data_IF_078733835447
#
_entry.id   IF_078733835447
#
_cell.length_a   1.000
_cell.length_b   1.000
_cell.length_c   1.000
_cell.angle_alpha   90.00
_cell.angle_beta   90.00
_cell.angle_gamma   90.00
#
_symmetry.space_group_name_H-M   'P 1'
#
loop_
_entity.id
_entity.type
_entity.pdbx_description
1 polymer ?
#
# COMPACT_ATOMS: atom_id res chain seq x y z
N UNK A 1 -2.49 24.79 1.66
CA UNK A 1 -2.84 24.43 0.88
C UNK A 1 -4.42 23.81 0.81
N UNK A 2 -5.04 23.78 0.26
CA UNK A 2 -6.69 23.99 0.27
C UNK A 2 -7.23 22.58 -0.16
N UNK A 3 -7.99 22.02 0.72
CA UNK A 3 -8.79 20.82 0.18
C UNK A 3 -10.37 20.59 0.22
N UNK A 4 -10.92 19.44 -0.57
CA UNK A 4 -12.26 19.75 -0.14
C UNK A 4 -12.94 18.41 0.51
N UNK A 5 -13.99 18.54 1.45
CA UNK A 5 -14.44 17.40 2.32
C UNK A 5 -15.56 16.39 1.33
N UNK A 6 -15.34 14.96 1.36
CA UNK A 6 -16.22 14.40 0.70
C UNK A 6 -17.69 14.62 0.64
N UNK A 7 -18.55 14.57 -0.19
CA UNK A 7 -19.80 14.04 -0.09
C UNK A 7 -20.14 12.81 0.48
N UNK A 8 -21.16 12.35 0.29
CA UNK A 8 -21.74 10.69 0.14
C UNK A 8 -21.96 10.13 -1.69
N UNK A 9 -22.14 11.21 -2.05
CA UNK A 9 -21.70 11.25 -4.09
C UNK A 9 -20.23 10.57 -4.32
N UNK A 10 -19.30 11.84 -3.43
CA UNK A 10 -18.06 11.37 -3.65
C UNK A 10 -17.41 9.67 -3.05
N UNK A 11 -18.38 9.30 -2.18
CA UNK A 11 -17.83 8.13 -1.44
C UNK A 11 -18.58 6.89 -2.34
N UNK A 12 -19.69 7.23 -2.96
CA UNK A 12 -20.30 6.16 -3.66
C UNK A 12 -19.43 5.65 -5.20
N UNK A 13 -18.94 7.38 -5.52
CA UNK A 13 -18.07 7.31 -6.63
C UNK A 13 -16.67 6.21 -6.30
N UNK A 14 -16.18 6.69 -5.67
CA UNK A 14 -14.76 6.40 -4.79
C UNK A 14 -15.17 4.72 -5.02
N UNK A 15 -16.17 4.10 -4.03
CA UNK A 15 -16.09 3.05 -4.30
C UNK A 15 -16.20 2.13 -5.18
N UNK A 16 -17.40 3.10 -6.25
CA UNK A 16 -17.78 2.24 -8.21
C UNK A 16 -16.55 1.99 -7.99
N UNK A 17 -15.57 3.09 -8.65
CA UNK A 17 -14.22 3.49 -9.06
C UNK A 17 -13.57 2.28 -8.56
N UNK A 18 -13.29 2.14 -7.32
CA UNK A 18 -12.23 0.81 -7.30
C UNK A 18 -12.46 -0.80 -7.14
N UNK A 19 -13.98 -0.77 -6.62
CA UNK A 19 -14.66 -2.12 -7.53
C UNK A 19 -14.54 -2.41 -9.03
N UNK A 20 -14.29 -1.63 -9.76
CA UNK A 20 -14.23 -1.39 -10.84
C UNK A 20 -12.93 -2.19 -11.22
N UNK A 21 -11.69 -1.05 -10.56
CA UNK A 21 -10.85 -1.44 -10.75
C UNK A 21 -10.09 -3.03 -10.51
N UNK A 22 -10.49 -3.22 -9.70
CA UNK A 22 -10.30 -4.62 -8.90
C UNK A 22 -10.05 -5.61 -9.21
N UNK A 23 -10.94 -6.14 -10.31
CA UNK A 23 -10.65 -7.61 -11.45
C UNK A 23 -9.06 -7.09 -11.85
N UNK A 24 -8.66 -5.98 -12.22
CA UNK A 24 -7.54 -6.53 -13.16
C UNK A 24 -6.42 -5.79 -12.24
N UNK A 25 -6.58 -5.42 -11.06
CA UNK A 25 -5.31 -5.50 -10.15
C UNK A 25 -5.25 -6.68 -9.29
N UNK A 26 -6.61 -7.69 -8.99
CA UNK A 26 -6.04 -8.83 -8.25
C UNK A 26 -5.81 -10.05 -9.11
N UNK A 27 -6.24 -9.66 -10.75
CA UNK A 27 -6.07 -10.36 -11.18
C UNK A 27 -3.87 -9.93 -11.60
N UNK A 28 -3.71 -9.31 -11.67
CA UNK A 28 -1.87 -8.99 -11.50
C UNK A 28 -0.82 -10.59 -10.98
N UNK A 29 -0.29 -10.92 -11.37
CA UNK A 29 0.65 -11.61 -10.52
C UNK A 29 1.20 -10.72 -8.96
N UNK A 30 1.61 -11.40 -8.02
CA UNK A 30 1.63 -11.27 -6.97
C UNK A 30 3.20 -10.02 -7.04
N UNK A 31 4.25 -10.64 -7.42
CA UNK A 31 5.32 -9.98 -8.15
C UNK A 31 4.84 -9.09 -8.96
N UNK A 32 4.53 -8.79 -9.69
CA UNK A 32 4.22 -7.35 -10.69
C UNK A 32 3.22 -6.18 -9.40
N UNK A 33 2.57 -6.47 -8.92
CA UNK A 33 2.06 -5.57 -7.45
C UNK A 33 3.23 -5.11 -6.44
N UNK A 34 4.28 -6.21 -6.21
CA UNK A 34 5.38 -5.71 -5.72
C UNK A 34 6.01 -4.75 -6.09
N UNK A 35 6.59 -4.89 -6.89
CA UNK A 35 7.12 -4.31 -8.13
C UNK A 35 7.03 -2.52 -8.05
N UNK A 36 5.47 -2.52 -8.49
CA UNK A 36 5.10 -0.98 -7.89
C UNK A 36 5.43 -0.65 -7.06
N UNK A 37 5.39 -1.11 -5.45
CA UNK A 37 5.71 -0.64 -4.49
C UNK A 37 7.28 -0.24 -4.37
N UNK A 38 7.92 -1.62 -4.80
CA UNK A 38 9.26 -1.56 -4.75
C UNK A 38 9.38 -0.10 -5.37
N UNK A 39 9.42 -0.23 -6.49
CA UNK A 39 9.69 1.03 -7.36
C UNK A 39 8.99 2.56 -6.51
N UNK A 40 7.95 2.51 -5.64
CA UNK A 40 7.44 3.64 -5.39
C UNK A 40 8.84 3.73 -3.68
N UNK A 41 9.29 2.67 -3.71
CA UNK A 41 10.08 2.65 -2.03
C UNK A 41 11.72 3.42 -2.67
N UNK A 42 12.14 3.27 -4.12
CA UNK A 42 13.45 3.43 -4.28
C UNK A 42 12.94 5.21 -5.29
N UNK A 43 12.04 5.25 -5.62
CA UNK A 43 11.97 6.88 -5.85
C UNK A 43 11.77 7.69 -4.83
N UNK A 44 11.18 7.07 -3.64
CA UNK A 44 11.09 8.03 -2.28
C UNK A 44 12.46 8.07 -1.61
N UNK A 45 12.80 6.96 -2.22
CA UNK A 45 14.30 6.75 -1.34
C UNK A 45 15.80 7.87 -2.57
N UNK A 46 15.73 8.17 -3.42
CA UNK A 46 16.38 8.95 -4.04
C UNK A 46 15.30 10.41 -4.55
N UNK A 47 14.88 10.44 -5.67
CA UNK A 47 14.23 11.73 -6.15
C UNK A 47 13.54 12.87 -5.74
N UNK A 48 12.55 12.03 -5.09
CA UNK A 48 11.37 12.29 -4.10
C UNK A 48 11.20 12.63 -2.50
N UNK A 49 12.64 11.67 -2.28
CA UNK A 49 13.54 12.78 -0.74
C UNK A 49 13.04 13.57 -0.38
N UNK A 50 13.37 14.28 -0.49
CA UNK A 50 13.66 15.80 0.08
C UNK A 50 11.77 16.24 -0.22
N UNK A 51 11.78 15.97 -1.28
CA UNK A 51 9.92 16.13 -1.56
C UNK A 51 8.90 16.07 -0.64
N UNK A 52 9.21 14.42 -0.32
CA UNK A 52 8.20 14.17 0.95
C UNK A 52 8.23 14.62 1.92
N UNK A 53 9.46 14.75 2.44
CA UNK A 53 10.21 15.21 3.97
C UNK A 53 9.71 16.76 4.14
N UNK A 54 9.81 17.67 2.45
CA UNK A 54 9.36 18.78 3.16
C UNK A 54 7.91 19.25 2.88
N UNK A 55 7.42 18.60 2.59
CA UNK A 55 5.75 18.22 2.51
C UNK A 55 5.40 18.14 4.14
N UNK A 56 6.07 16.32 4.76
CA UNK A 56 5.64 16.44 5.84
C UNK A 56 6.11 17.43 7.44
N UNK A 57 7.29 18.08 6.97
CA UNK A 57 7.28 18.94 7.83
C UNK A 57 6.69 20.43 7.54
N UNK A 58 6.51 20.89 6.52
CA UNK A 58 5.37 22.05 6.79
C UNK A 58 4.40 21.81 6.59
N UNK A 59 3.49 20.55 6.86
CA UNK A 59 2.19 20.42 6.82
C UNK A 59 1.72 19.46 8.41
N UNK A 60 2.84 19.24 9.30
CA UNK A 60 2.85 18.19 10.22
C UNK A 60 3.35 18.83 11.13
N UNK A 61 4.19 19.71 11.05
CA UNK A 61 5.29 20.54 12.22
C UNK A 61 6.24 19.71 12.57
N UNK A 62 6.76 18.89 11.53
CA UNK A 62 7.75 17.82 12.01
C UNK A 62 9.15 18.81 12.15
N UNK A 63 10.63 18.48 12.64
CA UNK A 63 11.36 18.70 12.47
C UNK A 63 12.15 18.01 11.51
N UNK A 64 13.41 18.17 10.66
CA UNK A 64 14.01 17.27 9.57
C UNK A 64 14.30 15.97 10.27
N UNK A 65 14.68 15.75 11.23
CA UNK A 65 14.92 14.00 11.54
C UNK A 65 13.66 13.50 11.70
N UNK A 66 12.50 14.38 12.91
CA UNK A 66 11.24 13.33 12.51
C UNK A 66 10.53 13.51 11.24
N UNK A 67 10.70 13.70 9.97
CA UNK A 67 10.14 13.65 9.00
C UNK A 67 11.08 12.77 8.28
N UNK A 68 12.59 12.81 8.24
CA UNK A 68 13.25 11.88 7.52
C UNK A 68 12.89 10.35 8.06
N UNK A 69 12.74 10.02 9.37
CA UNK A 69 12.37 8.79 10.02
C UNK A 69 11.12 8.17 9.90
N UNK A 70 9.85 9.17 9.68
CA UNK A 70 8.84 8.59 9.32
C UNK A 70 8.39 8.90 7.42
N UNK A 71 8.79 9.84 7.17
CA UNK A 71 8.16 9.78 5.40
C UNK A 71 9.15 9.44 4.65
N UNK A 72 10.25 9.38 4.90
CA UNK A 72 11.11 8.69 3.93
C UNK A 72 11.61 7.16 4.56
N UNK A 73 12.39 7.02 6.16
CA UNK A 73 12.58 5.81 6.07
C UNK A 73 11.64 4.87 6.43
N UNK A 74 10.83 5.39 7.44
CA UNK A 74 9.68 4.24 7.72
C UNK A 74 8.73 3.96 6.40
N UNK A 75 8.73 4.83 5.91
CA UNK A 75 8.09 4.70 4.68
C UNK A 75 8.52 3.83 3.36
N UNK A 76 9.43 3.57 3.23
CA UNK A 76 10.60 3.35 2.62
C UNK A 76 10.89 1.36 3.01
N UNK A 77 10.92 1.49 4.48
CA UNK A 77 10.58 -0.13 5.38
C UNK A 77 9.39 -0.25 4.83
N UNK A 78 8.37 0.06 5.21
CA UNK A 78 6.98 -0.35 5.40
C UNK A 78 7.35 -1.23 3.50
N UNK A 79 7.39 -0.18 2.26
CA UNK A 79 7.25 -0.94 0.88
C UNK A 79 7.85 -2.13 1.21
N UNK A 80 9.15 -2.22 1.47
CA UNK A 80 10.23 -3.36 0.52
C UNK A 80 10.01 -4.09 1.81
N UNK A 81 9.60 -4.14 2.97
CA UNK A 81 9.80 -5.04 3.79
C UNK A 81 8.13 -5.76 3.79
N UNK A 82 7.11 -4.91 3.60
CA UNK A 82 5.61 -5.72 3.14
C UNK A 82 6.03 -6.66 1.73
N UNK A 83 6.83 -5.90 0.67
CA UNK A 83 7.45 -6.87 -0.72
C UNK A 83 7.58 -8.11 -0.14
N UNK A 84 8.80 -8.30 0.94
CA UNK A 84 9.33 -9.35 1.10
C UNK A 84 8.29 -10.14 2.12
N UNK A 85 7.38 -9.31 2.59
CA UNK A 85 6.68 -10.47 3.86
C UNK A 85 6.26 -10.69 2.54
N UNK A 86 5.42 -10.04 1.46
CA UNK A 86 4.43 -10.74 0.57
C UNK A 86 4.69 -11.87 -0.25
N UNK A 87 6.69 -11.84 -0.35
CA UNK A 87 6.95 -13.12 -0.50
C UNK A 87 7.10 -14.34 -0.09
N UNK A 88 7.42 -14.18 1.52
CA UNK A 88 7.36 -14.95 2.16
C UNK A 88 6.08 -15.83 2.71
N UNK A 89 5.30 -15.09 2.18
CA UNK A 89 3.84 -15.70 2.40
C UNK A 89 3.10 -16.67 1.48
N UNK A 90 3.86 -16.38 0.31
CA UNK A 90 3.24 -16.64 -1.32
C UNK A 90 4.32 -18.28 -0.98
N UNK A 91 5.63 -18.36 -0.46
CA UNK A 91 6.27 -19.55 -0.13
C UNK A 91 5.83 -20.48 0.73
N UNK A 92 4.37 -20.11 1.69
CA UNK A 92 3.41 -21.43 2.54
C UNK A 92 2.90 -21.81 1.52
N UNK A 93 3.26 -22.99 1.23
CA UNK A 93 2.35 -24.14 0.34
C UNK A 93 2.04 -25.29 1.42
N UNK A 94 0.86 -26.05 1.03
CA UNK A 94 0.70 -27.22 1.55
C UNK A 94 1.64 -28.38 1.10
N UNK A 95 2.27 -29.36 1.46
CA UNK A 95 2.56 -30.95 1.06
C UNK A 95 1.47 -31.60 0.16
N UNK A 96 2.27 -32.19 -0.73
CA UNK A 96 1.62 -33.11 -2.04
C UNK A 96 1.78 -34.84 -1.57
N UNK A 97 0.77 -35.23 -1.71
CA UNK A 97 0.98 -36.93 -1.10
C UNK A 97 1.21 -37.26 -2.94
N UNK A 98 1.63 -38.66 -3.15
CA UNK A 98 1.65 -39.58 -4.29
C UNK A 98 0.02 -39.27 -5.03
N UNK A 99 0.13 -38.78 -6.42
CA UNK A 99 -0.98 -38.84 -7.08
C UNK A 99 -1.87 -37.71 -6.70
N UNK A 100 -1.22 -36.69 -6.12
CA UNK A 100 -2.04 -35.36 -5.59
C UNK A 100 -1.21 -34.16 -5.74
N UNK A 101 -1.88 -33.43 -6.07
CA UNK A 101 -1.01 -32.10 -6.09
C UNK A 101 -1.92 -30.72 -5.53
N UNK A 102 -1.40 -30.13 -4.18
CA UNK A 102 -2.23 -29.19 -3.37
C UNK A 102 -1.54 -28.25 -3.48
N UNK A 103 -2.26 -27.09 -3.82
CA UNK A 103 -1.34 -25.52 -3.88
C UNK A 103 -2.40 -24.61 -2.94
N UNK A 104 -2.26 -23.48 -2.43
CA UNK A 104 -2.67 -22.43 -1.44
C UNK A 104 -3.00 -21.59 -2.78
N UNK A 105 -3.52 -20.48 -2.73
CA UNK A 105 -3.72 -19.02 -3.40
C UNK A 105 -4.27 -17.98 -2.32
N UNK A 106 -3.21 -17.25 -1.94
CA UNK A 106 -3.60 -16.25 -1.51
C UNK A 106 -4.66 -15.23 -1.87
N UNK A 107 -5.86 -15.13 -2.03
CA UNK A 107 -6.78 -14.17 -2.65
C UNK A 107 -6.97 -12.69 -1.95
N UNK A 108 -6.91 -11.61 -2.48
CA UNK A 108 -7.37 -10.42 -1.86
C UNK A 108 -8.50 -10.61 -1.59
N UNK A 109 -9.12 -10.03 -0.66
CA UNK A 109 -10.60 -9.89 -0.07
C UNK A 109 -11.45 -9.78 -1.04
N UNK A 110 -12.75 -9.98 -1.23
CA UNK A 110 -13.70 -9.50 -2.01
C UNK A 110 -14.52 -8.21 -1.47
N UNK A 111 -14.32 -6.71 -2.28
CA UNK A 111 -15.28 -5.81 -2.37
C UNK A 111 -14.00 -4.92 -1.66
N UNK A 112 -13.67 -3.59 -1.07
CA UNK A 112 -12.65 -2.73 -1.11
C UNK A 112 -12.45 -2.82 0.38
N UNK A 113 -11.19 -1.95 0.73
CA UNK A 113 -11.00 -1.61 2.08
C UNK A 113 -10.55 -0.04 1.91
N UNK A 114 -11.73 0.25 3.01
CA UNK A 114 -11.63 1.82 3.74
C UNK A 114 -10.19 2.22 4.76
N UNK A 115 -9.69 2.75 4.29
CA UNK A 115 -8.48 3.53 5.61
C UNK A 115 -8.90 4.49 6.13
N UNK A 116 -8.53 4.59 7.11
CA UNK A 116 -8.28 6.03 7.68
C UNK A 116 -7.21 6.00 8.39
N UNK A 117 -6.81 7.58 8.18
CA UNK A 117 -5.21 7.86 8.63
C UNK A 117 -5.16 8.82 9.51
N UNK A 118 -3.89 8.55 10.28
CA UNK A 118 -3.99 9.94 11.29
C UNK A 118 -3.01 10.63 10.75
N UNK A 119 -2.88 11.71 11.58
CA UNK A 119 -2.11 13.00 11.28
C UNK A 119 -0.81 13.02 11.37
N UNK A 120 -0.46 12.42 12.55
CA UNK A 120 0.80 11.68 12.39
C UNK A 120 2.01 11.41 12.38
N UNK A 121 1.80 10.07 11.22
CA UNK A 121 2.71 9.80 10.52
C UNK A 121 2.29 9.58 9.22
N UNK A 122 2.70 10.21 8.27
CA UNK A 122 3.29 9.75 6.85
C UNK A 122 3.27 8.47 6.42
N UNK A 123 4.17 7.74 7.20
CA UNK A 123 4.17 6.47 6.57
C UNK A 123 3.32 5.55 7.28
N UNK A 124 2.34 5.71 8.45
CA UNK A 124 1.47 5.35 8.36
C UNK A 124 0.41 5.39 7.94
N UNK A 125 0.22 6.77 6.92
CA UNK A 125 -1.15 7.27 6.19
C UNK A 125 -0.85 6.29 4.78
N UNK A 126 0.27 6.04 4.35
CA UNK A 126 0.39 5.27 3.09
C UNK A 126 -0.07 3.95 3.59
N UNK A 127 1.07 2.98 4.66
CA UNK A 127 0.99 2.20 4.88
C UNK A 127 -0.29 1.34 4.78
N UNK A 128 -1.16 1.93 5.65
CA UNK A 128 -2.77 1.75 5.83
C UNK A 128 -3.22 1.06 4.44
N UNK A 129 -2.79 2.04 3.27
CA UNK A 129 -3.13 1.49 1.94
C UNK A 129 -2.42 0.71 1.60
N UNK A 130 -1.39 0.65 1.49
CA UNK A 130 -0.55 0.24 0.19
C UNK A 130 -0.46 -1.13 1.04
N UNK A 131 -0.66 -1.80 2.08
CA UNK A 131 -0.52 -2.87 2.50
C UNK A 131 -1.43 -4.07 2.33
N UNK A 132 -2.77 -3.39 2.07
CA UNK A 132 -3.86 -3.94 1.23
C UNK A 132 -3.79 -4.12 -0.20
N UNK A 133 -3.57 -2.84 -0.65
CA UNK A 133 -3.14 -3.14 -2.06
C UNK A 133 -2.11 -4.37 -2.47
N UNK A 134 -1.25 -4.09 -2.14
CA UNK A 134 -0.08 -5.28 -2.41
C UNK A 134 -0.74 -6.39 -2.19
N UNK A 135 -1.96 -7.36 -1.67
CA UNK A 135 -2.23 -8.06 -1.31
C UNK A 135 -3.54 -8.44 -2.19
N UNK A 136 -3.51 -7.37 -3.38
CA UNK A 136 -4.98 -7.54 -4.42
C UNK A 136 -5.85 -7.41 -3.90
N UNK A 137 -5.98 -6.10 -2.95
CA UNK A 137 -7.37 -5.06 -2.44
C UNK A 137 -6.86 -4.15 -3.40
N UNK A 138 -8.70 -3.40 -3.40
CA UNK A 138 -8.94 -2.14 -3.77
C UNK A 138 -9.27 -1.12 -2.55
N UNK A 139 -9.24 -0.11 -2.60
CA UNK A 139 -8.99 0.89 -1.44
C UNK A 139 -9.77 2.36 -1.89
N UNK A 140 -10.80 2.87 -0.57
CA UNK A 140 -10.96 4.12 -0.51
C UNK A 140 -10.04 4.78 1.02
N UNK A 141 -9.42 5.86 0.54
CA UNK A 141 -8.86 6.60 1.52
C UNK A 141 -9.34 8.01 1.44
#
# INVERSE_FOLDING_TARGET
GHFNYGKASHVNDAIKAALEARPSWAALPWNERAAVFLKAADLIAGPYRAKINAATMLAQSKNIFQAEIDAACELIDFLRFNAYFLQEIQDVQPDSQDGIWNRMEYRGLEGFVFAITPFNFTAIAANLCAAPALMGNVIVW
#
